data_IF_202729218777
#
_entry.id   IF_202729218777
#
_cell.length_a   1.000
_cell.length_b   1.000
_cell.length_c   1.000
_cell.angle_alpha   90.00
_cell.angle_beta   90.00
_cell.angle_gamma   90.00
#
_symmetry.space_group_name_H-M   'P 1'
#
loop_
_entity.id
_entity.type
_entity.pdbx_description
1 polymer ?
#
# COMPACT_ATOMS: atom_id res chain seq x y z
N UNK A 1 8.34 -20.23 34.10
CA UNK A 1 8.52 -21.28 33.28
C UNK A 1 8.12 -20.84 31.52
N UNK A 2 9.52 -20.82 30.94
CA UNK A 2 9.65 -20.48 29.33
C UNK A 2 8.91 -21.47 29.08
N UNK A 3 7.97 -20.96 28.36
CA UNK A 3 7.32 -21.80 27.18
C UNK A 3 8.00 -21.38 25.51
N UNK A 4 9.38 -22.36 25.95
CA UNK A 4 10.01 -22.44 24.56
C UNK A 4 9.44 -22.92 23.80
N UNK A 5 8.80 -22.95 22.66
CA UNK A 5 7.97 -23.54 21.61
C UNK A 5 9.17 -24.28 20.61
N UNK A 6 8.98 -25.34 20.92
CA UNK A 6 10.12 -26.72 20.48
C UNK A 6 9.09 -26.76 18.96
N UNK A 7 9.16 -26.12 17.85
CA UNK A 7 8.43 -26.15 16.92
C UNK A 7 8.47 -25.28 15.78
N UNK A 8 9.82 -25.04 15.26
CA UNK A 8 10.43 -24.11 14.45
C UNK A 8 11.48 -24.38 14.68
N UNK A 9 11.91 -24.51 13.37
CA UNK A 9 13.74 -25.31 13.14
C UNK A 9 14.31 -25.63 11.86
N UNK A 10 13.38 -27.07 11.62
CA UNK A 10 13.89 -27.78 10.68
C UNK A 10 13.79 -27.79 9.36
N UNK A 11 13.10 -26.65 8.88
CA UNK A 11 13.07 -26.56 7.22
C UNK A 11 13.91 -24.93 7.04
N UNK A 12 13.39 -23.82 8.04
CA UNK A 12 14.45 -23.10 7.92
C UNK A 12 15.94 -22.88 7.80
N UNK A 13 16.38 -24.09 8.39
CA UNK A 13 17.80 -24.22 8.80
C UNK A 13 18.55 -24.79 7.21
N UNK A 14 17.65 -25.79 6.94
CA UNK A 14 18.00 -26.39 5.25
C UNK A 14 18.16 -25.56 4.25
N UNK A 15 17.92 -24.18 4.54
CA UNK A 15 17.54 -23.31 3.40
C UNK A 15 18.64 -22.41 3.72
N UNK A 16 19.18 -22.62 4.94
CA UNK A 16 20.65 -21.15 5.21
C UNK A 16 21.87 -22.06 4.67
N UNK A 17 21.80 -23.37 4.64
CA UNK A 17 23.25 -23.75 3.94
C UNK A 17 23.34 -24.34 2.75
N UNK A 18 22.24 -24.01 1.99
CA UNK A 18 22.37 -24.02 0.49
C UNK A 18 22.14 -22.67 0.03
N UNK A 19 21.99 -21.57 0.98
CA UNK A 19 22.55 -20.51 0.66
C UNK A 19 23.79 -19.82 0.89
N UNK A 20 25.04 -20.19 1.66
CA UNK A 20 26.05 -20.37 2.34
C UNK A 20 27.06 -20.22 1.46
N UNK A 21 26.70 -20.48 0.46
CA UNK A 21 28.04 -20.68 -0.89
C UNK A 21 27.68 -19.43 -1.62
N UNK A 22 26.71 -18.85 -2.22
CA UNK A 22 26.25 -17.66 -3.11
C UNK A 22 27.11 -16.49 -2.24
N UNK A 23 28.00 -15.52 -3.40
CA UNK A 23 29.08 -14.82 -3.55
C UNK A 23 28.31 -13.61 -4.14
N UNK A 24 27.56 -13.40 -4.47
CA UNK A 24 26.20 -12.93 -5.35
C UNK A 24 24.90 -12.51 -4.80
N UNK A 25 24.21 -11.45 -5.20
CA UNK A 25 22.81 -11.90 -4.95
C UNK A 25 21.79 -12.52 -5.75
N UNK A 26 22.50 -12.26 -7.05
CA UNK A 26 22.62 -12.85 -8.23
C UNK A 26 22.03 -14.34 -8.48
N UNK A 27 23.47 -15.16 -7.79
CA UNK A 27 23.56 -16.54 -7.47
C UNK A 27 22.90 -16.90 -5.99
N UNK A 28 22.99 -15.91 -5.14
CA UNK A 28 21.51 -16.30 -4.24
C UNK A 28 20.32 -16.57 -4.58
N UNK A 29 19.73 -15.89 -5.68
CA UNK A 29 18.63 -16.12 -6.33
C UNK A 29 18.75 -17.19 -6.86
N UNK A 30 19.55 -17.49 -7.78
CA UNK A 30 19.89 -18.75 -8.62
C UNK A 30 19.87 -20.11 -8.02
N UNK A 31 20.44 -20.27 -6.94
CA UNK A 31 20.16 -20.96 -5.99
C UNK A 31 19.01 -21.48 -4.66
N UNK A 32 18.06 -20.18 -4.71
CA UNK A 32 16.52 -20.23 -4.08
C UNK A 32 15.64 -21.07 -5.55
N UNK A 33 16.05 -20.90 -6.81
CA UNK A 33 15.23 -20.95 -7.43
C UNK A 33 15.87 -22.12 -8.55
N UNK A 34 17.11 -23.03 -8.08
CA UNK A 34 17.40 -24.33 -8.21
C UNK A 34 16.58 -25.43 -7.07
N UNK A 35 16.61 -24.99 -5.88
CA UNK A 35 16.24 -25.52 -5.03
C UNK A 35 14.36 -25.96 -5.18
N UNK A 36 13.98 -24.50 -5.72
CA UNK A 36 12.46 -24.61 -6.02
C UNK A 36 11.96 -25.86 -7.60
N UNK A 37 12.97 -25.80 -8.44
CA UNK A 37 12.77 -26.48 -9.53
C UNK A 37 13.39 -27.89 -9.56
N UNK A 38 14.08 -28.19 -8.34
CA UNK A 38 14.17 -29.16 -7.88
C UNK A 38 12.90 -30.48 -7.52
N UNK A 39 11.60 -29.70 -7.01
CA UNK A 39 10.64 -30.15 -6.62
C UNK A 39 9.56 -29.43 -7.39
N UNK A 40 9.09 -29.13 -8.50
CA UNK A 40 8.35 -28.85 -9.18
C UNK A 40 6.93 -28.80 -8.93
N UNK A 41 6.59 -30.24 -8.19
CA UNK A 41 5.02 -31.08 -8.04
C UNK A 41 4.58 -30.36 -6.52
N UNK A 42 6.06 -29.62 -5.62
CA UNK A 42 5.43 -29.41 -4.09
C UNK A 42 4.75 -27.84 -4.72
N UNK A 43 3.53 -27.38 -4.45
CA UNK A 43 3.01 -26.27 -4.34
C UNK A 43 4.11 -25.23 -2.99
N UNK A 44 4.75 -23.84 -3.30
CA UNK A 44 4.96 -23.30 -2.90
C UNK A 44 4.63 -22.23 -1.92
N UNK A 45 4.68 -22.56 -0.43
CA UNK A 45 4.18 -21.64 0.51
C UNK A 45 4.60 -20.30 0.66
N UNK A 46 3.51 -18.85 0.07
CA UNK A 46 3.56 -17.86 0.05
C UNK A 46 3.27 -17.74 1.66
N UNK A 47 4.42 -16.97 1.87
CA UNK A 47 3.57 -16.54 3.49
C UNK A 47 2.37 -15.31 3.82
N UNK A 48 1.44 -15.54 4.15
CA UNK A 48 0.01 -14.56 3.52
C UNK A 48 1.45 -13.71 5.26
N UNK A 49 0.53 -12.25 5.04
CA UNK A 49 0.74 -10.96 5.95
C UNK A 49 0.53 -11.33 7.19
N UNK A 50 1.58 -11.76 8.12
CA UNK A 50 1.49 -11.99 9.75
C UNK A 50 0.41 -10.98 10.33
N UNK A 51 -0.84 -11.81 10.98
CA UNK A 51 -1.65 -10.66 11.69
C UNK A 51 -0.92 -9.55 12.70
N UNK A 52 -1.46 -8.43 12.79
CA UNK A 52 -1.19 -7.76 13.76
C UNK A 52 -1.52 -8.12 15.14
N UNK A 53 -0.22 -7.74 16.07
CA UNK A 53 -1.00 -8.34 17.21
C UNK A 53 -2.28 -7.49 17.58
N UNK A 54 -3.28 -8.21 18.34
CA UNK A 54 -4.39 -7.32 18.43
C UNK A 54 -4.45 -8.20 20.41
N UNK A 55 -5.03 -7.74 21.10
CA UNK A 55 -5.30 -8.25 22.90
C UNK A 55 -6.58 -8.85 22.64
N UNK A 56 -6.13 -10.27 23.14
CA UNK A 56 -7.32 -11.22 23.40
C UNK A 56 -8.60 -10.30 24.29
N UNK A 57 -10.01 -10.53 23.14
CA UNK A 57 -10.95 -10.46 23.69
C UNK A 57 -11.21 -10.94 25.21
N UNK A 58 -11.78 -10.31 25.94
CA UNK A 58 -12.07 -10.49 27.49
C UNK A 58 -13.35 -11.92 27.50
N UNK A 59 -13.14 -12.85 27.77
CA UNK A 59 -14.03 -14.49 28.20
C UNK A 59 -15.49 -13.93 28.84
N UNK A 60 -16.36 -14.13 28.11
CA UNK A 60 -17.51 -13.75 27.82
C UNK A 60 -17.95 -14.38 29.34
N UNK A 61 -17.74 -15.61 29.82
CA UNK A 61 -18.19 -15.97 30.99
C UNK A 61 -17.08 -16.80 32.07
N UNK A 62 -16.76 -15.96 33.82
CA UNK A 62 -16.22 -16.51 34.17
C UNK A 62 -16.71 -17.58 35.01
N UNK A 63 -15.97 -18.74 34.88
CA UNK A 63 -16.43 -20.40 35.36
C UNK A 63 -16.29 -20.53 36.90
N UNK A 64 -14.74 -19.82 37.14
CA UNK A 64 -15.33 -20.23 38.66
C UNK A 64 -14.80 -18.46 39.45
N UNK A 65 -15.75 -18.21 39.67
CA UNK A 65 -16.15 -17.18 40.59
C UNK A 65 -16.16 -17.19 42.27
N UNK A 66 -15.51 -17.00 42.40
CA UNK A 66 -15.71 -16.81 44.38
C UNK A 66 -16.64 -16.23 44.71
N UNK A 67 -17.24 -16.47 45.58
CA UNK A 67 -18.65 -15.63 46.25
C UNK A 67 -18.02 -14.30 46.84
N UNK A 68 -19.04 -13.58 46.78
CA UNK A 68 -18.90 -11.88 46.86
C UNK A 68 -18.38 -11.37 48.27
N UNK A 69 -18.90 -12.40 49.46
CA UNK A 69 -18.38 -12.36 50.73
C UNK A 69 -17.12 -13.23 51.30
N UNK A 70 -16.32 -13.89 50.33
CA UNK A 70 -15.80 -15.21 50.18
C UNK A 70 -14.28 -14.20 50.66
N UNK A 71 -13.10 -14.83 51.78
CA UNK A 71 -11.83 -14.01 51.79
C UNK A 71 -11.09 -13.99 50.64
N UNK A 72 -9.83 -13.27 50.83
CA UNK A 72 -8.77 -13.11 49.73
C UNK A 72 -8.10 -14.80 49.76
N UNK A 73 -8.42 -15.22 48.83
CA UNK A 73 -7.67 -17.05 48.51
C UNK A 73 -6.44 -16.46 47.93
N UNK A 74 -5.31 -17.72 48.27
CA UNK A 74 -3.81 -17.67 47.82
C UNK A 74 -3.77 -17.26 46.12
N UNK A 75 -4.74 -18.03 45.72
CA UNK A 75 -4.60 -17.57 44.07
C UNK A 75 -5.22 -16.27 43.50
N UNK A 76 -6.19 -15.05 44.45
CA UNK A 76 -6.52 -14.40 43.96
C UNK A 76 -5.40 -13.32 43.01
N UNK A 77 -4.40 -13.08 43.92
CA UNK A 77 -3.06 -12.12 43.84
C UNK A 77 -2.50 -12.76 42.11
N UNK A 78 -2.79 -13.92 41.89
CA UNK A 78 -1.56 -14.01 40.63
C UNK A 78 -3.18 -13.85 39.38
N UNK A 79 -4.55 -13.70 40.19
CA UNK A 79 -5.81 -13.89 39.09
C UNK A 79 -5.18 -12.06 38.99
N UNK A 80 -5.53 -10.84 39.78
CA UNK A 80 -4.87 -9.29 39.77
C UNK A 80 -4.01 -9.66 38.78
N UNK A 81 -3.11 -9.77 38.96
CA UNK A 81 -1.57 -9.47 38.13
C UNK A 81 -1.97 -9.89 36.76
N UNK A 82 -2.31 -10.68 36.51
CA UNK A 82 -2.68 -11.62 35.06
C UNK A 82 -3.24 -10.23 34.22
N UNK A 83 -4.96 -10.06 34.76
CA UNK A 83 -5.94 -9.03 34.61
C UNK A 83 -5.16 -7.79 34.20
N UNK A 84 -4.24 -7.24 35.27
CA UNK A 84 -3.91 -6.09 35.54
C UNK A 84 -3.24 -5.68 33.70
N UNK A 85 -2.08 -6.93 33.76
CA UNK A 85 -1.36 -7.40 32.25
C UNK A 85 -2.05 -7.39 31.62
N UNK A 86 -3.09 -7.77 31.25
CA UNK A 86 -3.56 -7.84 30.43
C UNK A 86 -4.25 -6.22 29.82
N UNK A 87 -4.74 -6.01 31.04
CA UNK A 87 -5.62 -4.56 30.86
C UNK A 87 -4.59 -3.46 30.57
N UNK A 88 -3.30 -3.49 30.87
CA UNK A 88 -2.40 -2.64 31.04
C UNK A 88 -1.80 -2.85 29.36
N UNK A 89 -1.86 -3.67 28.90
CA UNK A 89 -1.82 -4.14 27.45
C UNK A 89 -2.72 -3.85 26.34
N UNK A 90 -3.69 -3.62 26.85
CA UNK A 90 -5.19 -3.59 25.91
C UNK A 90 -5.12 -2.19 25.91
N UNK A 91 -4.80 -1.71 26.75
CA UNK A 91 -5.09 -0.03 27.36
C UNK A 91 -3.55 0.99 26.32
N UNK A 92 -2.53 0.39 26.50
CA UNK A 92 -1.25 0.58 25.17
C UNK A 92 -1.45 0.25 23.72
N UNK A 93 -2.31 -0.84 23.63
CA UNK A 93 -2.48 -1.46 22.18
C UNK A 93 -3.70 -0.05 21.85
N UNK A 94 -4.74 -0.03 22.09
CA UNK A 94 -5.64 0.91 22.19
C UNK A 94 -4.91 2.67 21.92
N UNK A 95 -4.22 3.09 22.74
CA UNK A 95 -3.35 4.07 22.61
C UNK A 95 -2.58 4.57 21.18
N UNK A 96 -1.72 3.40 21.05
CA UNK A 96 -0.85 3.04 19.98
C UNK A 96 -1.82 2.92 18.37
N UNK A 97 -3.22 2.13 18.58
CA UNK A 97 -3.61 2.11 17.36
C UNK A 97 -4.42 3.31 17.23
N UNK A 98 -4.83 4.45 18.23
CA UNK A 98 -5.30 5.82 18.08
C UNK A 98 -4.37 6.65 17.73
N UNK A 99 -2.72 6.42 17.61
CA UNK A 99 -2.18 7.30 17.41
C UNK A 99 -1.61 6.83 15.94
N UNK A 100 -1.28 5.96 15.15
CA UNK A 100 -1.39 5.77 14.38
C UNK A 100 -2.23 5.78 13.41
N UNK A 101 -3.45 5.54 13.68
CA UNK A 101 -4.45 6.31 12.88
C UNK A 101 -4.68 7.61 12.72
N UNK A 102 -4.20 8.65 13.86
CA UNK A 102 -4.09 10.14 13.59
C UNK A 102 -2.97 10.28 12.59
N UNK A 103 -1.89 9.37 12.98
CA UNK A 103 -0.83 10.30 11.78
C UNK A 103 -1.02 9.91 10.26
N UNK A 104 -1.43 8.37 10.37
CA UNK A 104 -2.03 8.16 9.18
C UNK A 104 -3.52 9.26 7.92
N UNK A 105 -3.85 9.67 9.04
CA UNK A 105 -5.15 10.55 8.89
C UNK A 105 -4.45 11.82 7.71
N UNK A 106 -3.42 12.59 8.78
CA UNK A 106 -2.78 14.12 8.53
C UNK A 106 -1.70 13.68 7.45
N UNK A 107 -1.19 12.29 7.30
CA UNK A 107 0.04 12.16 6.16
C UNK A 107 -1.46 11.70 4.92
N UNK A 108 -2.51 11.69 4.94
CA UNK A 108 -3.80 11.61 3.94
C UNK A 108 -4.00 12.93 3.66
N UNK A 109 -3.96 13.82 4.01
CA UNK A 109 -4.39 14.70 4.38
C UNK A 109 -3.66 15.48 3.37
N UNK A 110 -3.03 15.33 3.78
CA UNK A 110 -1.26 15.95 3.35
C UNK A 110 -0.71 15.51 2.03
N UNK A 111 -1.03 14.32 1.58
CA UNK A 111 -0.55 14.15 0.06
C UNK A 111 -1.88 14.38 -1.00
N UNK A 112 -2.87 14.52 -0.54
CA UNK A 112 -4.29 14.77 -1.09
C UNK A 112 -4.35 16.75 -1.59
N UNK A 113 -3.93 17.26 -0.23
CA UNK A 113 -3.41 19.21 -0.64
C UNK A 113 -2.34 19.26 -1.98
N UNK A 114 -1.06 17.94 -1.69
CA UNK A 114 -0.18 18.28 -2.41
C UNK A 114 -0.53 18.05 -3.83
N UNK A 115 -1.46 16.60 -3.91
CA UNK A 115 -1.78 16.17 -5.09
C UNK A 115 -2.96 17.50 -5.68
N UNK A 116 -3.86 18.00 -5.18
CA UNK A 116 -5.19 19.40 -5.63
C UNK A 116 -3.71 20.45 -6.05
N UNK A 117 -3.08 20.88 -5.56
CA UNK A 117 -1.72 21.56 -5.93
C UNK A 117 -1.52 21.67 -7.12
N UNK A 118 -1.09 20.60 -7.02
CA UNK A 118 -0.19 20.03 -8.32
C UNK A 118 -1.20 19.61 -9.30
N UNK A 119 -2.54 19.30 -9.42
CA UNK A 119 -4.02 19.18 -10.59
C UNK A 119 -3.97 21.07 -10.73
N UNK A 120 -3.99 21.76 -9.92
CA UNK A 120 -4.47 22.96 -10.00
C UNK A 120 -3.44 23.42 -10.99
N UNK A 121 -2.06 23.47 -10.63
CA UNK A 121 -1.20 24.02 -11.26
C UNK A 121 -0.96 23.68 -12.69
N UNK A 122 -1.32 22.02 -12.91
CA UNK A 122 -0.91 21.85 -13.83
C UNK A 122 -2.16 22.01 -14.81
N UNK A 123 -3.25 21.83 -14.70
CA UNK A 123 -4.72 22.14 -14.58
C UNK A 123 -4.55 23.97 -15.21
N UNK A 124 -4.10 24.97 -15.21
CA UNK A 124 -3.76 26.20 -15.37
C UNK A 124 -3.08 26.23 -16.40
N UNK A 125 -1.92 25.81 -16.70
CA UNK A 125 -1.15 25.25 -17.66
C UNK A 125 -1.58 24.76 -18.95
N UNK A 126 -2.21 23.46 -18.64
CA UNK A 126 -2.53 22.73 -19.64
C UNK A 126 -3.76 23.62 -20.53
N UNK A 127 -4.84 24.60 -19.88
CA UNK A 127 -5.74 25.46 -20.00
C UNK A 127 -5.22 26.52 -21.29
N UNK A 128 -3.98 27.18 -20.53
CA UNK A 128 -3.10 28.37 -21.14
C UNK A 128 -3.00 27.14 -22.83
N UNK A 129 -2.44 26.43 -22.61
CA UNK A 129 -1.80 25.95 -23.80
C UNK A 129 -2.79 25.58 -24.70
N UNK A 130 -3.73 24.53 -24.16
CA UNK A 130 -4.92 24.41 -25.05
C UNK A 130 -5.67 25.74 -25.71
N UNK A 131 -5.90 26.89 -25.17
CA UNK A 131 -6.28 27.86 -25.87
C UNK A 131 -5.42 28.33 -26.69
N UNK A 132 -4.06 28.48 -26.59
CA UNK A 132 -3.20 28.65 -27.76
C UNK A 132 -3.18 28.00 -28.92
N UNK A 133 -3.08 26.33 -28.72
CA UNK A 133 -3.45 25.59 -29.82
C UNK A 133 -4.71 25.53 -30.68
N UNK A 134 -5.70 26.29 -29.92
CA UNK A 134 -6.72 26.62 -30.53
C UNK A 134 -6.95 27.98 -31.32
N UNK A 135 -6.48 28.93 -30.87
CA UNK A 135 -6.10 30.27 -31.73
C UNK A 135 -5.18 29.82 -32.85
N UNK A 136 -3.88 29.02 -32.24
CA UNK A 136 -2.88 28.47 -34.11
C UNK A 136 -3.83 28.08 -34.99
N UNK A 137 -4.49 27.01 -34.50
CA UNK A 137 -5.22 26.17 -35.67
C UNK A 137 -6.74 26.99 -36.15
N UNK A 138 -7.32 27.76 -35.20
CA UNK A 138 -8.25 28.66 -35.95
C UNK A 138 -7.36 29.92 -36.85
N UNK A 139 -6.16 30.52 -36.68
CA UNK A 139 -4.96 31.49 -37.68
C UNK A 139 -5.31 30.79 -38.86
N UNK A 140 -4.75 28.78 -39.23
CA UNK A 140 -4.34 28.34 -39.86
C UNK A 140 -5.54 27.86 -40.78
N UNK A 141 -6.61 27.85 -39.86
CA UNK A 141 -7.72 27.77 -40.86
C UNK A 141 -8.29 29.12 -41.79
N UNK A 142 -8.13 29.84 -40.81
CA UNK A 142 -8.73 31.11 -41.58
C UNK A 142 -7.53 31.35 -42.94
N UNK A 143 -6.29 31.06 -43.01
CA UNK A 143 -5.20 31.23 -43.93
C UNK A 143 -5.69 30.41 -45.18
N UNK A 144 -6.01 29.22 -44.78
CA UNK A 144 -6.31 27.88 -45.72
C UNK A 144 -7.29 28.40 -46.39
N UNK A 145 -8.67 29.24 -45.69
CA UNK A 145 -9.78 29.32 -46.42
C UNK A 145 -9.25 30.56 -47.34
N UNK A 146 -8.87 31.92 -46.31
CA UNK A 146 -8.53 32.65 -47.78
C UNK A 146 -7.27 32.40 -48.78
N UNK A 147 -6.52 31.52 -48.55
CA UNK A 147 -5.55 30.81 -49.84
C UNK A 147 -6.89 30.06 -50.68
N UNK A 148 -8.05 29.46 -50.16
CA UNK A 148 -8.67 28.78 -51.46
C UNK A 148 -9.55 29.25 -51.82
N UNK A 149 -10.55 30.81 -51.18
CA UNK A 149 -10.92 32.06 -51.99
C UNK A 149 -10.14 32.75 -53.23
N UNK A 150 -8.68 32.68 -52.05
CA UNK A 150 -8.20 33.52 -53.54
C UNK A 150 -7.81 32.86 -54.97
N UNK A 151 -7.80 31.28 -54.87
CA UNK A 151 -7.33 30.42 -55.71
C UNK A 151 -8.80 30.10 -56.59
N UNK A 152 -9.82 30.12 -55.88
CA UNK A 152 -11.41 30.09 -56.81
C UNK A 152 -11.45 31.49 -57.58
N UNK A 153 -11.05 32.60 -57.22
CA UNK A 153 -11.22 33.67 -58.00
C UNK A 153 -10.42 33.42 -59.31
N UNK A 154 -9.00 32.77 -59.40
CA UNK A 154 -8.30 32.95 -60.57
C UNK A 154 -8.62 31.94 -61.68
N UNK A 155 -9.86 30.78 -61.62
CA UNK A 155 -10.24 30.01 -62.19
C UNK A 155 -11.43 30.45 -63.28
N UNK A 156 -12.35 31.78 -63.24
CA UNK A 156 -13.16 32.43 -63.71
C UNK A 156 -12.82 33.60 -64.95
N UNK A 157 -11.69 33.85 -64.41
CA UNK A 157 -10.90 34.60 -65.98
C UNK A 157 -9.78 33.96 -66.86
N UNK A 158 -10.13 32.98 -67.58
CA UNK A 158 -9.19 33.20 -68.39
C UNK A 158 -10.46 32.15 -69.54
N UNK A 159 -11.57 32.86 -70.20
CA UNK A 159 -12.62 32.59 -71.26
C UNK A 159 -12.61 33.94 -72.11
N UNK A 160 -11.85 33.17 -72.90
CA UNK A 160 -12.29 33.60 -74.65
C UNK A 160 -11.72 35.13 -75.57
N UNK A 161 -10.72 34.90 -75.86
CA UNK A 161 -10.05 35.02 -77.39
C UNK A 161 -10.65 35.63 -78.19
N UNK A 162 -9.87 36.77 -79.27
CA UNK A 162 -9.91 36.71 -80.97
C UNK A 162 -10.95 37.72 -80.90
#
# INVERSE_FOLDING_TARGET
>A
MSRGGRFRQNADEDDEDYLKNAKTASEMQRLRLEKLLENIDKPVKIPERQPEWKPEPPPEFVRNVVGSSAGAGSGEYHIYRNIRKKESERLQYIEQQALKEKRLKEFREKIEQRMRTAEEKTSKKRAKRQKWKLKKKQKLTTQATNTRESVSHTEDNSGDSN
#
